data_IF_708765455160
#
_entry.id   IF_708765455160
#
_cell.length_a   1.000
_cell.length_b   1.000
_cell.length_c   1.000
_cell.angle_alpha   90.00
_cell.angle_beta   90.00
_cell.angle_gamma   90.00
#
_symmetry.space_group_name_H-M   'P 1'
#
loop_
_entity.id
_entity.type
_entity.pdbx_description
1 polymer ?
#
# COMPACT_ATOMS: atom_id res chain seq x y z
N UNK A 1 -5.96 16.61 15.63
CA UNK A 1 -6.05 14.46 15.51
C UNK A 1 -7.69 14.13 15.42
N UNK A 2 -8.48 15.23 15.36
CA UNK A 2 -9.79 14.92 15.78
C UNK A 2 -10.69 14.71 14.57
N UNK A 3 -10.50 15.23 13.12
CA UNK A 3 -11.43 15.49 11.75
C UNK A 3 -11.65 13.68 11.37
N UNK A 4 -10.83 12.81 11.54
CA UNK A 4 -11.29 11.37 10.89
C UNK A 4 -12.35 10.83 11.55
N UNK A 5 -12.45 11.11 12.92
CA UNK A 5 -13.15 10.16 14.04
C UNK A 5 -15.04 11.19 13.70
N UNK A 6 -15.25 12.14 12.84
CA UNK A 6 -16.71 12.14 12.88
C UNK A 6 -17.52 11.78 11.63
N UNK A 7 -16.64 10.51 11.87
CA UNK A 7 -18.57 10.22 10.43
C UNK A 7 -18.84 8.50 11.06
N UNK A 8 -20.33 8.47 11.97
CA UNK A 8 -20.70 8.14 12.47
C UNK A 8 -20.49 6.53 11.53
N UNK A 9 -20.59 5.25 11.87
CA UNK A 9 -20.73 3.98 11.08
C UNK A 9 -21.81 3.86 10.43
N UNK A 10 -22.49 4.55 9.18
CA UNK A 10 -22.92 3.95 8.19
C UNK A 10 -22.84 2.28 8.06
N UNK A 11 -23.76 1.36 8.10
CA UNK A 11 -24.02 -0.06 7.95
C UNK A 11 -22.68 -0.25 6.87
N UNK A 12 -22.05 -1.38 7.19
CA UNK A 12 -21.14 -1.66 6.64
C UNK A 12 -21.70 -2.31 4.99
N UNK A 13 -21.14 -1.80 3.90
CA UNK A 13 -21.54 -1.67 2.85
C UNK A 13 -20.46 -3.32 2.45
N UNK A 14 -20.89 -4.53 3.19
CA UNK A 14 -20.73 -5.84 2.36
C UNK A 14 -20.26 -5.47 1.30
N UNK A 15 -19.22 -5.38 0.86
CA UNK A 15 -18.85 -5.55 -0.67
C UNK A 15 -19.41 -6.42 -1.53
N UNK A 16 -20.49 -6.49 -2.04
CA UNK A 16 -21.33 -7.65 -2.77
C UNK A 16 -20.40 -8.41 -3.02
N UNK A 17 -20.82 -9.97 -2.26
CA UNK A 17 -19.77 -11.18 -2.78
C UNK A 17 -19.74 -10.98 -4.58
N UNK A 18 -18.23 -10.70 -4.85
CA UNK A 18 -18.07 -10.89 -5.98
C UNK A 18 -18.80 -12.01 -6.72
N UNK A 19 -19.94 -12.09 -7.31
CA UNK A 19 -20.45 -13.07 -7.36
C UNK A 19 -19.76 -14.07 -8.44
N UNK A 20 -19.10 -15.48 -7.63
CA UNK A 20 -18.52 -16.91 -8.50
C UNK A 20 -19.75 -16.80 -9.70
N UNK A 21 -19.28 -16.84 -11.13
CA UNK A 21 -19.50 -16.53 -12.14
C UNK A 21 -19.48 -18.73 -12.34
N UNK A 22 -20.44 -19.42 -12.39
CA UNK A 22 -20.35 -20.93 -12.98
C UNK A 22 -19.35 -20.86 -14.20
N UNK A 23 -18.55 -21.64 -14.08
CA UNK A 23 -17.56 -21.59 -14.96
C UNK A 23 -18.22 -22.61 -15.77
N UNK A 24 -18.13 -21.70 -17.49
CA UNK A 24 -18.19 -22.14 -18.46
C UNK A 24 -17.22 -22.66 -19.03
N UNK A 25 -17.18 -24.10 -18.74
CA UNK A 25 -16.40 -25.06 -19.62
C UNK A 25 -15.44 -24.20 -20.55
N UNK A 26 -14.39 -23.76 -20.79
CA UNK A 26 -13.51 -23.87 -22.27
C UNK A 26 -12.18 -23.93 -21.39
N UNK A 27 -11.57 -25.18 -21.84
CA UNK A 27 -9.78 -25.85 -21.55
C UNK A 27 -9.10 -24.49 -21.81
N UNK A 28 -8.32 -24.08 -20.86
CA UNK A 28 -7.09 -23.67 -20.59
C UNK A 28 -6.78 -23.72 -19.54
N UNK A 29 -5.80 -24.82 -18.72
CA UNK A 29 -5.69 -24.89 -17.56
C UNK A 29 -4.58 -24.13 -16.83
N UNK A 30 -5.01 -22.45 -16.59
CA UNK A 30 -4.18 -21.13 -16.29
C UNK A 30 -4.60 -21.34 -14.87
N UNK A 31 -4.51 -21.87 -14.03
CA UNK A 31 -4.88 -22.09 -12.38
C UNK A 31 -4.76 -20.84 -11.65
N UNK A 32 -5.87 -20.19 -11.75
CA UNK A 32 -6.36 -18.86 -11.39
C UNK A 32 -5.60 -19.01 -9.50
N UNK A 33 -4.94 -18.00 -9.10
CA UNK A 33 -4.30 -17.92 -7.90
C UNK A 33 -5.61 -17.47 -7.15
N UNK A 34 -4.75 -18.59 -6.08
CA UNK A 34 -6.08 -17.98 -4.73
C UNK A 34 -5.35 -16.91 -3.70
N UNK A 35 -6.62 -16.32 -3.64
CA UNK A 35 -6.08 -14.68 -2.91
C UNK A 35 -7.34 -15.23 -1.62
N UNK A 36 -6.83 -14.25 -0.34
CA UNK A 36 -7.64 -13.91 0.69
C UNK A 36 -7.18 -12.80 1.07
N UNK A 37 -8.66 -12.11 1.05
CA UNK A 37 -9.25 -10.48 1.41
C UNK A 37 -9.76 -10.95 3.34
N UNK A 38 -9.02 -9.32 4.12
CA UNK A 38 -9.51 -9.51 5.05
C UNK A 38 -9.44 -8.04 5.15
N UNK A 39 -9.97 -7.27 6.06
CA UNK A 39 -10.74 -6.11 6.70
C UNK A 39 -10.36 -5.49 7.75
N UNK A 40 -9.30 -4.20 8.15
CA UNK A 40 -8.94 -4.14 9.58
C UNK A 40 -9.26 -2.58 9.62
N UNK A 41 -9.85 -1.97 10.95
CA UNK A 41 -9.78 -0.19 10.97
C UNK A 41 -8.14 -0.10 11.34
N UNK A 42 -8.31 1.28 10.54
CA UNK A 42 -7.06 2.38 11.19
C UNK A 42 -7.37 3.48 11.73
N UNK A 43 -6.10 4.55 11.98
CA UNK A 43 -6.45 5.49 12.47
C UNK A 43 -6.73 6.52 11.32
N UNK A 44 -6.80 6.21 10.40
CA UNK A 44 -7.12 6.60 8.58
C UNK A 44 -8.04 6.36 7.91
N UNK A 45 -8.75 5.13 8.49
CA UNK A 45 -9.69 4.45 8.13
C UNK A 45 -9.28 3.00 7.78
N UNK A 46 -10.72 2.35 7.23
CA UNK A 46 -10.35 1.18 7.04
C UNK A 46 -9.54 1.09 5.99
N UNK A 47 -9.02 -0.47 6.25
CA UNK A 47 -8.49 -1.01 4.64
C UNK A 47 -8.60 -2.32 4.79
N UNK A 48 -8.08 -2.80 3.41
CA UNK A 48 -8.46 -3.91 2.37
C UNK A 48 -6.63 -4.22 2.70
N UNK A 49 -6.76 -6.02 2.88
CA UNK A 49 -5.38 -6.84 2.48
C UNK A 49 -6.05 -7.78 1.67
N UNK A 50 -4.96 -8.21 0.48
CA UNK A 50 -5.22 -9.02 -0.02
C UNK A 50 -3.86 -9.75 0.30
N UNK A 51 -3.85 -11.25 0.59
CA UNK A 51 -2.30 -12.75 0.43
C UNK A 51 -3.39 -13.52 -0.14
N UNK A 52 -2.05 -14.41 -0.31
CA UNK A 52 -1.87 -15.56 -0.84
C UNK A 52 -1.84 -16.57 0.19
N UNK A 53 -1.88 -17.61 -0.68
CA UNK A 53 -1.99 -18.79 0.31
C UNK A 53 -0.51 -19.48 1.42
N UNK A 54 0.44 -18.12 0.76
CA UNK A 54 1.67 -18.57 1.61
C UNK A 54 1.83 -17.47 2.53
N UNK A 55 0.60 -16.48 3.04
CA UNK A 55 0.55 -15.19 3.42
C UNK A 55 1.64 -14.37 3.07
N UNK A 56 1.75 -14.42 1.84
CA UNK A 56 2.66 -13.05 1.18
C UNK A 56 1.55 -11.97 0.69
N UNK A 57 1.80 -10.42 1.22
CA UNK A 57 0.62 -9.34 0.69
C UNK A 57 1.02 -9.08 -0.68
N UNK A 58 0.12 -9.25 -1.30
CA UNK A 58 -0.32 -9.15 -3.01
C UNK A 58 -0.40 -7.79 -2.77
N UNK A 59 -1.71 -7.46 -2.72
CA UNK A 59 -2.10 -6.04 -2.40
C UNK A 59 -2.76 -5.40 -0.96
N UNK A 60 -2.83 -3.71 -0.83
CA UNK A 60 -3.44 -2.97 0.26
C UNK A 60 -3.61 -1.67 -0.03
N UNK A 61 -5.50 -1.48 0.09
CA UNK A 61 -5.88 -0.60 0.30
C UNK A 61 -6.52 0.09 1.27
N UNK A 62 -6.99 1.42 1.08
CA UNK A 62 -8.14 1.60 2.10
C UNK A 62 -9.88 1.51 1.30
N UNK A 63 -10.73 1.35 2.04
CA UNK A 63 -11.94 0.78 1.84
C UNK A 63 -12.35 1.55 1.04
N UNK A 64 -12.09 3.12 1.03
CA UNK A 64 -13.50 4.10 0.25
C UNK A 64 -12.29 4.18 -1.51
N UNK A 65 -11.27 3.59 -1.51
CA UNK A 65 -10.72 3.39 -2.80
C UNK A 65 -10.72 1.72 -3.37
N UNK A 66 -11.22 1.13 -3.13
CA UNK A 66 -11.57 -0.20 -3.15
C UNK A 66 -11.85 -0.78 -4.55
N UNK A 67 -12.35 0.26 -5.64
CA UNK A 67 -12.00 0.41 -7.26
C UNK A 67 -10.56 0.31 -7.50
N UNK A 68 -10.14 1.19 -7.07
CA UNK A 68 -8.40 1.06 -6.94
C UNK A 68 -7.71 -0.03 -7.39
N UNK A 69 -7.63 -0.70 -5.92
CA UNK A 69 -7.49 -2.00 -5.54
C UNK A 69 -7.77 -3.31 -6.40
N UNK A 70 -9.55 -3.13 -6.94
CA UNK A 70 -9.51 -3.85 -7.71
C UNK A 70 -9.23 -3.74 -9.14
N UNK A 71 -8.83 -2.84 -9.92
CA UNK A 71 -8.05 -2.36 -10.76
C UNK A 71 -6.72 -2.25 -10.41
N UNK A 72 -6.20 -2.76 -9.91
CA UNK A 72 -4.75 -2.73 -9.46
C UNK A 72 -4.97 -4.91 -9.45
N UNK A 73 -5.49 -5.02 -8.98
CA UNK A 73 -5.32 -6.66 -8.83
C UNK A 73 -5.88 -7.48 -10.34
N UNK A 74 -6.85 -6.81 -10.93
CA UNK A 74 -7.00 -7.29 -12.38
C UNK A 74 -6.08 -6.58 -13.58
N UNK A 75 -5.14 -5.91 -13.27
CA UNK A 75 -3.98 -5.16 -13.86
C UNK A 75 -3.11 -6.20 -13.79
N UNK A 76 -2.43 -6.27 -12.99
CA UNK A 76 -1.78 -7.21 -12.54
C UNK A 76 -1.44 -9.20 -12.45
N UNK A 77 -2.83 -9.45 -12.54
CA UNK A 77 -3.44 -10.93 -12.56
C UNK A 77 -4.33 -11.46 -13.68
N UNK A 78 -5.11 -10.14 -14.33
CA UNK A 78 -6.27 -10.52 -15.19
C UNK A 78 -7.42 -10.87 -14.50
N UNK A 79 -8.73 -10.70 -14.87
CA UNK A 79 -10.38 -10.80 -14.44
C UNK A 79 -10.22 -12.28 -13.88
N UNK A 80 -9.55 -13.15 -14.44
CA UNK A 80 -9.80 -14.50 -13.97
C UNK A 80 -9.12 -15.03 -13.95
N UNK A 81 -7.82 -14.32 -13.42
CA UNK A 81 -6.46 -15.22 -12.92
C UNK A 81 -6.08 -15.28 -11.36
N UNK A 82 -7.23 -14.58 -10.31
CA UNK A 82 -7.13 -15.00 -9.49
C UNK A 82 -9.04 -14.60 -9.21
N UNK A 83 -8.88 -16.15 -7.58
CA UNK A 83 -10.16 -15.89 -6.74
C UNK A 83 -10.04 -15.65 -5.03
N UNK A 84 -10.64 -14.33 -4.76
CA UNK A 84 -10.72 -13.95 -3.72
C UNK A 84 -11.43 -14.28 -2.53
N UNK A 85 -11.29 -15.06 -1.62
CA UNK A 85 -11.87 -15.74 -0.47
C UNK A 85 -11.76 -14.89 1.18
N UNK A 86 -12.58 -14.87 1.65
CA UNK A 86 -12.26 -14.22 3.16
C UNK A 86 -11.43 -14.68 3.94
N UNK A 87 -10.42 -13.91 4.26
CA UNK A 87 -9.83 -14.60 5.30
C UNK A 87 -10.44 -14.21 6.60
N UNK A 88 -10.72 -15.46 7.91
CA UNK A 88 -11.26 -15.52 8.80
C UNK A 88 -10.39 -15.28 10.07
N UNK A 89 -9.24 -15.37 10.28
CA UNK A 89 -8.25 -14.98 11.22
C UNK A 89 -7.75 -14.00 10.35
N UNK A 90 -6.73 -13.29 11.66
CA UNK A 90 -6.00 -12.07 11.40
C UNK A 90 -4.45 -12.86 10.89
N UNK A 91 -4.03 -11.85 9.12
CA UNK A 91 -2.61 -12.74 8.96
C UNK A 91 -1.59 -11.80 9.67
N UNK A 92 -0.45 -11.94 9.38
CA UNK A 92 0.70 -11.61 9.90
C UNK A 92 0.82 -10.54 9.25
N UNK A 93 0.65 -9.76 8.65
CA UNK A 93 0.46 -8.77 7.22
C UNK A 93 -0.07 -7.87 8.31
N UNK A 94 -1.60 -7.95 9.02
CA UNK A 94 -2.99 -7.27 9.56
C UNK A 94 -1.76 -7.36 10.71
N UNK A 95 -1.47 -7.75 11.55
CA UNK A 95 -0.98 -7.85 12.99
C UNK A 95 0.27 -6.59 13.00
N UNK A 96 0.91 -6.57 11.98
CA UNK A 96 2.39 -6.16 11.70
C UNK A 96 1.74 -4.75 11.58
N UNK A 97 0.40 -4.58 10.40
CA UNK A 97 -0.03 -3.04 10.25
C UNK A 97 -0.64 -2.38 11.49
N UNK A 98 -1.40 -3.16 12.34
CA UNK A 98 -1.95 -2.91 13.64
C UNK A 98 -0.97 -2.42 14.29
N UNK A 99 0.33 -3.31 14.62
CA UNK A 99 1.53 -2.73 15.18
C UNK A 99 2.23 -1.47 14.65
N UNK A 100 2.76 -1.33 13.63
CA UNK A 100 2.77 -0.19 12.93
C UNK A 100 2.01 1.02 13.14
N UNK A 101 0.63 1.15 12.96
CA UNK A 101 -0.54 1.96 13.39
C UNK A 101 -0.17 2.45 15.27
N UNK A 102 0.11 1.29 15.86
CA UNK A 102 0.13 1.40 17.09
C UNK A 102 1.65 2.26 17.54
N UNK A 103 2.24 2.56 16.85
CA UNK A 103 4.04 3.24 16.83
C UNK A 103 5.13 2.26 16.85
N UNK A 104 5.08 0.67 16.88
CA UNK A 104 6.16 -0.07 16.51
C UNK A 104 6.50 0.10 14.72
N UNK A 105 7.00 0.63 14.38
CA UNK A 105 6.83 1.33 12.97
C UNK A 105 7.71 0.07 12.28
N UNK A 106 8.76 -0.31 13.14
CA UNK A 106 9.73 -1.30 12.66
C UNK A 106 8.83 -3.37 12.37
N UNK A 107 7.27 -3.28 13.00
CA UNK A 107 6.83 -4.39 12.65
C UNK A 107 6.70 -4.42 10.98
N UNK A 108 6.17 -3.09 10.30
CA UNK A 108 5.79 -3.95 9.02
C UNK A 108 7.24 -4.77 7.81
N UNK A 109 8.86 -4.18 8.47
CA UNK A 109 9.81 -4.53 7.75
C UNK A 109 9.60 -6.51 7.41
N UNK A 110 9.33 -7.04 8.32
CA UNK A 110 8.94 -8.65 8.59
C UNK A 110 7.70 -8.68 7.03
N UNK A 111 6.72 -8.07 6.35
CA UNK A 111 6.15 -8.49 6.17
C UNK A 111 6.69 -8.78 4.76
N UNK A 112 6.43 -10.16 4.30
CA UNK A 112 6.28 -10.38 2.67
C UNK A 112 5.79 -10.24 2.07
N UNK A 113 6.53 -9.65 0.97
CA UNK A 113 5.33 -8.67 -0.32
C UNK A 113 6.24 -9.55 -1.35
N UNK A 114 4.91 -9.44 -2.72
CA UNK A 114 5.05 -10.32 -3.79
C UNK A 114 4.03 -9.19 -4.38
N UNK A 115 4.36 -8.58 -5.61
CA UNK A 115 3.50 -7.81 -6.51
C UNK A 115 4.22 -8.51 -7.80
N UNK A 116 3.28 -8.20 -9.25
CA UNK A 116 3.62 -8.10 -9.94
C UNK A 116 3.50 -7.01 -10.70
N UNK A 117 4.17 -6.58 -11.82
CA UNK A 117 4.74 -5.20 -12.03
C UNK A 117 5.68 -5.43 -13.32
N UNK A 118 6.03 -4.30 -13.60
CA UNK A 118 6.89 -4.17 -14.83
C UNK A 118 8.28 -4.19 -14.16
N UNK A 119 9.47 -4.48 -15.00
CA UNK A 119 11.08 -4.26 -14.00
C UNK A 119 11.01 -3.18 -13.55
N UNK A 120 10.78 -2.32 -14.32
CA UNK A 120 10.94 -0.64 -13.58
C UNK A 120 9.75 -0.66 -12.52
N UNK A 121 8.39 -0.83 -12.60
CA UNK A 121 8.16 -0.15 -10.82
C UNK A 121 8.24 -1.29 -9.86
N UNK A 122 9.21 -3.01 -10.26
CA UNK A 122 9.37 -3.47 -8.83
C UNK A 122 10.58 -2.46 -8.51
N UNK A 123 11.71 -2.67 -9.85
CA UNK A 123 12.93 -0.98 -9.01
C UNK A 123 12.74 -0.48 -8.30
N UNK A 124 12.04 0.61 -8.81
CA UNK A 124 10.86 1.79 -7.84
C UNK A 124 10.91 1.31 -6.45
N UNK A 125 9.46 0.48 -6.78
CA UNK A 125 8.82 -0.34 -5.32
C UNK A 125 10.31 -0.87 -4.35
N UNK A 126 11.03 -1.51 -4.54
CA UNK A 126 12.38 -2.11 -3.79
C UNK A 126 13.15 -0.72 -3.21
N UNK A 127 13.25 0.11 -4.19
CA UNK A 127 13.77 1.39 -3.92
C UNK A 127 13.07 2.21 -2.36
N UNK A 128 11.98 2.05 -2.76
CA UNK A 128 11.28 2.79 -1.51
C UNK A 128 11.11 2.05 -0.02
N UNK A 129 11.16 0.44 -0.36
CA UNK A 129 11.05 -0.13 1.32
C UNK A 129 12.39 0.43 1.46
N UNK A 130 13.42 0.86 1.09
CA UNK A 130 14.76 1.37 1.64
C UNK A 130 14.46 2.65 2.29
N UNK A 131 13.64 3.38 1.71
CA UNK A 131 13.66 4.78 2.33
C UNK A 131 13.48 4.39 3.97
N UNK A 132 14.25 4.76 5.09
CA UNK A 132 14.52 5.16 6.60
C UNK A 132 12.58 5.31 6.72
N UNK A 133 12.30 5.11 7.91
CA UNK A 133 11.29 5.20 8.59
C UNK A 133 11.37 6.92 8.97
N UNK A 134 10.00 7.84 8.99
CA UNK A 134 10.54 9.23 9.39
C UNK A 134 11.45 10.09 8.99
N UNK A 135 11.46 9.51 7.37
CA UNK A 135 12.51 10.35 6.49
C UNK A 135 11.89 10.18 5.20
N UNK A 136 12.29 11.60 4.58
CA UNK A 136 11.58 11.23 3.08
C UNK A 136 12.50 11.32 1.85
N UNK A 137 12.02 11.33 0.74
CA UNK A 137 13.03 11.25 -0.55
C UNK A 137 12.52 12.35 -1.59
N UNK A 138 12.74 13.19 -2.80
CA UNK A 138 12.02 13.42 -3.96
C UNK A 138 11.76 12.44 -4.56
N UNK A 139 11.06 13.21 -5.53
CA UNK A 139 11.19 11.90 -6.80
C UNK A 139 12.53 11.95 -7.01
N UNK A 140 12.75 13.07 -7.71
CA UNK A 140 14.87 12.99 -8.58
C UNK A 140 15.28 12.37 -8.09
N UNK A 141 15.61 12.44 -6.34
CA UNK A 141 16.32 11.43 -5.42
C UNK A 141 16.14 10.32 -5.59
N UNK A 142 14.97 9.68 -5.53
CA UNK A 142 14.50 8.29 -6.39
C UNK A 142 14.90 7.79 -7.23
N UNK A 143 14.83 8.54 -8.58
CA UNK A 143 14.74 8.36 -10.05
C UNK A 143 16.72 8.11 -9.75
N UNK A 144 17.28 9.03 -9.14
CA UNK A 144 18.40 8.82 -9.70
C UNK A 144 19.10 8.09 -8.36
N UNK A 145 18.62 7.54 -7.37
CA UNK A 145 19.24 5.86 -6.45
C UNK A 145 18.51 5.25 -7.14
N UNK A 146 17.93 4.74 -8.03
CA UNK A 146 17.64 3.36 -9.34
C UNK A 146 18.12 3.54 -10.32
N UNK A 147 19.16 4.92 -10.60
CA UNK A 147 20.23 4.71 -11.81
C UNK A 147 19.57 5.33 -12.67
N UNK A 148 18.15 6.09 -13.14
CA UNK A 148 17.48 6.45 -13.90
C UNK A 148 17.00 7.48 -13.68
N UNK A 149 18.17 9.26 -13.43
CA UNK A 149 18.21 10.17 -13.32
C UNK A 149 17.22 11.24 -14.11
N UNK A 150 17.03 10.81 -15.33
CA UNK A 150 15.91 11.57 -16.14
C UNK A 150 14.30 11.05 -15.71
N UNK A 151 14.43 10.22 -15.10
CA UNK A 151 12.81 9.30 -15.37
C UNK A 151 12.09 9.61 -14.25
N UNK A 152 12.34 11.04 -13.96
CA UNK A 152 11.78 11.44 -12.47
C UNK A 152 9.53 11.20 -12.60
N UNK A 153 9.39 11.63 -13.92
CA UNK A 153 8.16 11.33 -14.11
C UNK A 153 7.39 10.06 -13.73
N UNK A 154 8.33 8.83 -14.47
CA UNK A 154 8.28 7.25 -14.96
C UNK A 154 8.13 6.89 -12.88
N UNK A 155 8.90 7.63 -12.68
CA UNK A 155 8.98 7.39 -11.17
C UNK A 155 7.77 7.53 -10.19
N UNK A 156 7.38 8.62 -10.61
CA UNK A 156 5.99 9.33 -9.98
C UNK A 156 5.02 8.15 -10.61
N UNK A 157 4.81 8.17 -11.52
CA UNK A 157 3.77 6.97 -11.78
C UNK A 157 4.05 5.27 -11.78
N UNK A 158 4.97 5.14 -11.08
CA UNK A 158 5.22 3.88 -11.07
C UNK A 158 4.93 3.71 -9.13
N UNK A 159 5.21 4.88 -8.23
CA UNK A 159 5.15 5.84 -7.03
C UNK A 159 4.02 4.75 -7.03
N UNK A 160 3.06 6.16 -7.74
CA UNK A 160 1.36 6.19 -8.07
C UNK A 160 0.97 4.59 -7.94
N UNK A 161 1.35 3.95 -8.73
CA UNK A 161 0.87 2.39 -8.94
C UNK A 161 1.13 1.64 -8.08
N UNK A 162 1.55 2.03 -6.91
CA UNK A 162 2.32 1.29 -5.96
C UNK A 162 0.68 0.70 -5.13
N UNK A 163 0.84 -1.33 -5.07
CA UNK A 163 -0.06 -1.79 -4.97
C UNK A 163 -0.44 -2.19 -3.39
N UNK A 164 0.70 -1.97 -2.84
CA UNK A 164 0.83 -2.08 -0.92
C UNK A 164 1.19 -0.86 -0.50
N UNK A 165 0.46 0.42 -0.34
CA UNK A 165 0.52 1.07 0.46
C UNK A 165 1.23 1.16 1.70
N UNK A 166 1.77 1.91 2.63
CA UNK A 166 2.46 1.83 3.84
C UNK A 166 3.22 0.89 4.27
N UNK A 167 3.54 -0.55 3.29
CA UNK A 167 4.31 -1.52 3.78
C UNK A 167 5.73 -1.34 2.75
N UNK A 168 5.05 -0.61 1.74
CA UNK A 168 5.67 0.09 -0.10
C UNK A 168 5.63 1.17 0.65
N UNK A 169 6.45 2.19 1.29
CA UNK A 169 6.16 3.82 1.60
C UNK A 169 6.22 4.38 0.57
N UNK A 170 5.44 4.43 -0.33
CA UNK A 170 5.40 4.94 -1.56
C UNK A 170 4.86 7.04 -0.99
N UNK A 171 3.88 7.37 0.57
CA UNK A 171 4.12 8.38 1.10
C UNK A 171 5.33 8.95 1.59
N UNK A 172 6.46 8.45 2.09
CA UNK A 172 7.53 8.63 1.97
C UNK A 172 8.76 9.73 0.78
N UNK A 173 7.86 9.81 -0.62
CA UNK A 173 8.12 9.90 -1.63
C UNK A 173 7.26 11.54 -1.76
N UNK A 174 8.04 13.03 -1.77
CA UNK A 174 7.48 14.54 -1.92
C UNK A 174 8.26 14.85 -2.69
N UNK A 175 7.74 16.31 -3.54
CA UNK A 175 7.88 17.20 -4.32
C UNK A 175 9.65 17.63 -3.58
N UNK A 176 9.91 18.28 -4.92
CA UNK A 176 11.54 18.61 -5.08
C UNK A 176 11.69 20.05 -3.71
N UNK A 177 10.21 20.95 -3.76
CA UNK A 177 10.62 21.68 -3.08
C UNK A 177 9.85 21.16 -1.40
N UNK A 178 9.67 20.14 -0.88
CA UNK A 178 9.24 19.76 -0.05
C UNK A 178 7.51 19.49 0.32
N UNK A 179 6.86 19.68 -0.93
CA UNK A 179 5.75 19.90 -1.22
C UNK A 179 5.06 18.47 -0.68
N UNK A 180 3.80 18.21 -0.38
CA UNK A 180 3.17 16.90 -0.37
C UNK A 180 2.29 16.84 -1.65
N UNK A 181 2.90 15.87 -2.49
CA UNK A 181 2.37 15.71 -3.56
C UNK A 181 2.22 14.04 -4.19
N UNK A 182 1.09 13.90 -4.82
CA UNK A 182 0.38 12.77 -5.31
C UNK A 182 0.83 11.54 -4.00
N UNK A 183 -0.57 11.22 -3.74
CA UNK A 183 -0.63 9.56 -3.51
C UNK A 183 -2.19 8.87 -3.39
N UNK A 184 -2.11 8.05 -3.25
CA UNK A 184 -3.43 7.15 -3.72
C UNK A 184 -4.35 6.77 -2.74
N UNK A 185 -3.70 7.34 -1.43
CA UNK A 185 -4.66 7.27 -0.66
C UNK A 185 -5.26 8.54 0.10
N UNK A 186 -4.76 9.45 -0.97
CA UNK A 186 -5.39 10.93 -0.48
C UNK A 186 -4.16 11.79 0.27
N UNK A 187 -4.14 13.02 -0.07
CA UNK A 187 -2.60 13.97 0.75
C UNK A 187 -2.81 13.57 2.62
N UNK A 188 -4.20 13.51 2.93
CA UNK A 188 -4.68 13.99 4.22
C UNK A 188 -3.51 12.48 4.64
N UNK A 189 -4.22 11.33 4.14
CA UNK A 189 -3.40 10.25 4.84
C UNK A 189 -2.00 10.20 4.56
N UNK A 190 -1.43 11.07 3.53
CA UNK A 190 -0.18 10.92 3.44
C UNK A 190 0.59 11.87 4.70
N UNK A 191 0.03 12.76 4.81
CA UNK A 191 0.32 13.81 5.93
C UNK A 191 0.50 13.17 7.11
N UNK A 192 -0.86 12.27 7.17
CA UNK A 192 -0.89 10.95 8.56
C UNK A 192 0.32 10.40 8.93
N UNK A 193 0.47 9.64 7.53
CA UNK A 193 1.80 8.98 8.01
C UNK A 193 2.98 9.50 7.96
N UNK A 194 3.01 10.44 7.45
CA UNK A 194 4.80 11.19 7.70
C UNK A 194 4.54 11.75 9.38
N UNK A 195 3.49 12.55 9.62
CA UNK A 195 3.44 13.17 11.24
C UNK A 195 3.73 11.39 12.39
N UNK A 196 3.11 10.34 11.68
CA UNK A 196 2.89 9.43 12.62
C UNK A 196 4.46 8.83 12.40
N UNK A 197 5.16 8.67 11.47
CA UNK A 197 6.49 8.64 11.18
C UNK A 197 7.55 9.31 11.99
N UNK A 198 7.47 10.64 11.71
CA UNK A 198 8.14 11.52 12.70
C UNK A 198 8.12 11.19 14.38
N UNK A 199 7.00 10.97 14.70
CA UNK A 199 6.62 11.24 16.08
C UNK A 199 7.12 9.36 16.63
N UNK A 200 7.47 8.52 16.43
CA UNK A 200 7.31 7.07 16.53
C UNK A 200 9.00 6.92 16.14
N UNK A 201 9.63 7.33 15.30
CA UNK A 201 10.91 7.36 14.39
C UNK A 201 12.17 7.32 15.68
N UNK A 202 12.99 6.74 15.79
CA UNK A 202 14.15 6.72 16.61
C UNK A 202 14.93 8.16 16.38
N UNK A 203 14.75 9.03 17.54
CA UNK A 203 15.50 10.44 17.59
C UNK A 203 17.01 10.36 16.97
N UNK A 204 17.45 9.22 16.92
CA UNK A 204 18.92 9.34 16.27
C UNK A 204 19.49 8.89 14.95
N UNK A 205 18.76 9.12 13.95
CA UNK A 205 18.34 9.17 12.58
C UNK A 205 19.11 10.38 11.92
N UNK A 206 19.47 10.05 11.17
CA UNK A 206 20.23 10.95 10.22
C UNK A 206 19.88 12.09 9.78
N UNK A 207 18.49 12.09 10.08
CA UNK A 207 16.91 13.20 9.24
C UNK A 207 16.15 13.65 9.74
N UNK A 208 16.40 14.91 10.64
CA UNK A 208 15.09 15.54 11.14
C UNK A 208 14.56 16.38 9.80
N UNK A 209 13.43 15.70 9.43
CA UNK A 209 12.31 16.47 8.74
C UNK A 209 11.56 17.31 9.65
N UNK A 210 11.93 18.94 8.91
CA UNK A 210 10.84 20.24 8.98
C UNK A 210 9.94 19.98 7.87
N UNK A 211 8.95 18.88 8.02
CA UNK A 211 7.36 19.39 7.91
C UNK A 211 7.50 20.56 7.60
N UNK A 212 6.97 21.20 6.38
CA UNK A 212 6.72 22.28 6.19
C UNK A 212 5.29 22.05 5.54
N UNK A 213 4.37 22.50 6.56
CA UNK A 213 3.02 22.22 7.11
C UNK A 213 2.21 23.28 5.96
#
# INVERSE_FOLDING_TARGET
>A
MSEFRQRAPGAPRIIAPFQAREPHARTRDTMSERFYSERFDTPTGWMLLITDVEQRLRAAEWEDKASRLERSLQLQYGKDGFQLHELRTRSAARLAMEAYFAGELAAIEAVRTQTRGTDFQRSVWSALRKIPMGTTMSYGQLAAKIGRPAAVRAVGAANGANPIPVIVPCHRVIGADASLTGFGGGLERKRWLLAHEHTHAPRNGPYNLELRV
#
